data_IF_098084276775
#
_entry.id   IF_098084276775
#
_cell.length_a   1.000
_cell.length_b   1.000
_cell.length_c   1.000
_cell.angle_alpha   90.00
_cell.angle_beta   90.00
_cell.angle_gamma   90.00
#
_symmetry.space_group_name_H-M   'P 1'
#
loop_
_entity.id
_entity.type
_entity.pdbx_description
1 polymer ?
#
# COMPACT_ATOMS: atom_id res chain seq x y z
N UNK A 1 11.17 14.99 -10.04
CA UNK A 1 10.81 15.99 -9.59
C UNK A 1 11.63 16.66 -8.90
N UNK A 2 10.98 18.12 -8.19
CA UNK A 2 11.93 18.91 -7.70
C UNK A 2 11.61 19.72 -6.44
N UNK A 3 12.13 19.71 -5.19
CA UNK A 3 11.89 20.49 -4.14
C UNK A 3 12.05 21.99 -4.43
N UNK A 4 11.17 22.77 -4.75
CA UNK A 4 11.32 24.60 -4.93
C UNK A 4 11.24 25.56 -3.63
N UNK A 5 10.74 24.64 -3.06
CA UNK A 5 10.59 25.46 -1.06
C UNK A 5 10.59 24.24 0.05
N UNK A 6 10.69 24.72 0.95
CA UNK A 6 10.23 24.21 2.43
C UNK A 6 9.04 23.03 1.83
N UNK A 7 8.10 24.34 1.70
CA UNK A 7 6.96 23.08 1.58
C UNK A 7 5.78 23.32 0.23
N UNK A 8 6.96 23.33 -0.71
CA UNK A 8 6.63 23.12 -2.17
C UNK A 8 7.17 22.04 -2.78
N UNK A 9 6.34 21.07 -3.57
CA UNK A 9 7.18 20.08 -4.29
C UNK A 9 6.41 20.50 -5.93
N UNK A 10 7.35 20.24 -6.90
CA UNK A 10 6.61 20.17 -8.28
C UNK A 10 7.04 18.91 -8.58
N UNK A 11 6.20 18.48 -9.32
CA UNK A 11 6.39 17.04 -10.32
C UNK A 11 6.00 17.27 -11.92
N UNK A 12 7.00 17.11 -12.47
CA UNK A 12 7.29 17.59 -14.19
C UNK A 12 5.94 16.15 -14.69
N UNK A 13 5.56 16.05 -15.28
CA UNK A 13 4.91 15.06 -16.24
C UNK A 13 4.46 15.85 -17.65
N UNK A 14 4.67 14.98 -18.68
CA UNK A 14 4.02 15.66 -20.25
C UNK A 14 2.90 16.20 -20.60
N UNK A 15 1.90 16.33 -19.35
CA UNK A 15 0.68 17.38 -19.54
C UNK A 15 1.35 18.55 -18.81
N UNK A 16 2.42 18.79 -17.94
CA UNK A 16 2.84 20.12 -17.76
C UNK A 16 3.59 20.08 -16.32
N UNK A 17 3.60 20.81 -15.32
CA UNK A 17 4.03 20.79 -13.99
C UNK A 17 2.88 21.05 -12.56
N UNK A 18 3.15 19.56 -12.28
CA UNK A 18 2.29 19.73 -11.03
C UNK A 18 2.93 20.11 -10.12
N UNK A 19 1.93 21.47 -9.27
CA UNK A 19 2.22 21.46 -7.60
C UNK A 19 1.82 21.01 -6.48
N UNK A 20 2.53 20.54 -5.41
CA UNK A 20 2.16 19.84 -4.70
C UNK A 20 2.29 21.18 -3.02
N UNK A 21 1.70 21.83 -2.54
CA UNK A 21 1.64 22.59 -1.56
C UNK A 21 1.63 22.17 -0.25
N UNK A 22 1.88 22.74 0.54
CA UNK A 22 2.07 21.64 2.20
C UNK A 22 1.24 23.00 2.89
N UNK A 23 0.26 21.94 3.98
CA UNK A 23 -1.15 23.37 4.18
C UNK A 23 -0.39 23.16 6.07
N UNK A 24 -0.61 24.23 6.68
CA UNK A 24 0.37 24.89 8.27
C UNK A 24 -0.77 23.92 9.36
N UNK A 25 -0.49 23.45 10.51
CA UNK A 25 0.76 23.63 11.11
C UNK A 25 1.92 22.89 10.34
N UNK A 26 3.18 23.20 9.74
CA UNK A 26 4.39 22.61 9.36
C UNK A 26 4.99 21.88 10.27
N UNK A 27 4.58 22.14 11.24
CA UNK A 27 5.10 21.32 12.86
C UNK A 27 4.93 20.29 13.45
N UNK A 28 3.51 20.00 13.50
CA UNK A 28 2.51 19.36 13.95
C UNK A 28 1.82 18.19 12.96
N UNK A 29 2.27 17.04 13.20
CA UNK A 29 2.38 15.87 12.71
C UNK A 29 0.63 15.12 12.12
N UNK A 30 0.20 15.91 13.18
CA UNK A 30 -1.47 15.61 13.15
C UNK A 30 -2.53 16.80 12.71
N UNK A 31 -2.02 17.64 12.60
CA UNK A 31 -2.60 18.81 12.32
C UNK A 31 -1.57 19.73 11.07
N UNK A 32 -2.31 19.75 10.06
CA UNK A 32 -1.51 20.28 8.88
C UNK A 32 -1.67 19.06 7.66
N UNK A 33 -0.66 19.95 6.27
CA UNK A 33 -0.60 18.53 5.68
C UNK A 33 0.76 18.33 4.83
N UNK A 34 1.35 17.11 4.67
CA UNK A 34 2.63 17.22 3.88
C UNK A 34 3.13 16.55 3.02
N UNK A 35 3.63 16.87 1.62
CA UNK A 35 4.09 15.85 0.68
C UNK A 35 5.55 15.61 0.64
N UNK A 36 5.97 14.53 0.78
CA UNK A 36 6.64 13.74 0.92
C UNK A 36 7.44 12.95 -0.78
N UNK A 37 8.11 13.03 -1.42
CA UNK A 37 8.61 11.78 -2.61
C UNK A 37 9.31 11.11 -1.83
N UNK A 38 8.06 10.00 -2.27
CA UNK A 38 8.52 8.35 -2.02
C UNK A 38 9.25 7.89 -2.75
N UNK A 39 9.35 7.47 -3.98
CA UNK A 39 9.45 6.78 -5.41
C UNK A 39 9.06 7.00 -6.73
N UNK A 40 10.08 6.38 -7.27
CA UNK A 40 9.65 6.69 -8.57
C UNK A 40 9.53 4.83 -9.35
N UNK A 41 8.06 4.41 -10.46
CA UNK A 41 8.63 3.52 -11.17
C UNK A 41 8.05 3.92 -12.33
N UNK A 42 8.61 3.30 -13.44
CA UNK A 42 8.33 4.16 -14.94
C UNK A 42 7.95 4.88 -15.35
N UNK A 43 6.56 5.33 -15.46
CA UNK A 43 5.75 6.50 -15.62
C UNK A 43 5.08 7.05 -14.82
N UNK A 44 5.27 6.40 -12.88
CA UNK A 44 4.75 6.89 -12.22
C UNK A 44 5.62 7.32 -11.23
N UNK A 45 5.24 8.60 -10.26
CA UNK A 45 6.00 9.07 -9.36
C UNK A 45 5.04 9.22 -7.94
N UNK A 46 5.03 8.62 -7.07
CA UNK A 46 4.56 8.57 -6.04
C UNK A 46 5.32 9.24 -4.84
N UNK A 47 4.18 10.14 -4.47
CA UNK A 47 4.58 11.10 -3.47
C UNK A 47 3.99 10.33 -2.38
N UNK A 48 3.98 10.93 -0.73
CA UNK A 48 3.58 10.29 0.60
C UNK A 48 2.73 11.35 0.69
N UNK A 49 2.00 11.77 1.25
CA UNK A 49 0.75 12.56 1.78
C UNK A 49 0.40 12.21 3.18
N UNK A 50 0.81 13.09 4.24
CA UNK A 50 0.55 13.04 5.56
C UNK A 50 -0.57 14.39 5.61
N UNK A 51 -2.20 13.96 5.50
CA UNK A 51 -2.98 14.82 6.25
C UNK A 51 -3.54 14.53 7.23
N UNK A 52 -3.84 15.31 8.48
CA UNK A 52 -4.06 14.93 10.02
C UNK A 52 -3.68 13.02 10.02
N UNK A 53 -4.95 12.95 10.19
CA UNK A 53 -4.86 11.11 10.81
C UNK A 53 -4.79 10.58 9.40
N UNK A 54 -4.69 10.93 7.85
CA UNK A 54 -4.66 10.06 6.75
C UNK A 54 -2.98 10.78 6.39
N UNK A 55 -2.56 9.18 6.34
CA UNK A 55 -1.19 8.86 5.98
C UNK A 55 -1.45 7.97 4.46
N UNK A 56 -1.94 8.73 3.34
CA UNK A 56 -2.31 8.55 2.53
C UNK A 56 -1.05 8.72 1.33
N UNK A 57 -0.85 8.26 0.06
CA UNK A 57 0.01 8.33 -0.66
C UNK A 57 -0.71 8.97 -2.08
N UNK A 58 -0.46 9.99 -2.98
CA UNK A 58 -0.63 9.73 -4.59
C UNK A 58 0.29 9.99 -5.59
N UNK A 59 -0.46 9.02 -6.22
CA UNK A 59 0.30 8.18 -7.06
C UNK A 59 0.20 8.79 -9.01
N UNK A 60 0.68 9.55 -9.26
CA UNK A 60 0.82 10.56 -10.37
C UNK A 60 1.31 9.92 -11.68
N UNK A 61 0.30 9.47 -12.37
CA UNK A 61 1.38 9.06 -14.00
C UNK A 61 1.68 10.31 -14.96
N UNK A 62 2.87 10.16 -14.37
CA UNK A 62 3.60 11.21 -15.44
C UNK A 62 3.22 11.55 -16.94
N UNK A 63 2.67 10.48 -17.46
CA UNK A 63 2.07 11.00 -18.92
C UNK A 63 1.25 11.34 -19.33
N UNK A 64 -0.26 10.98 -18.51
CA UNK A 64 -1.27 11.87 -18.55
C UNK A 64 -1.00 13.13 -17.47
N UNK A 65 -0.59 13.05 -16.50
CA UNK A 65 -0.86 14.29 -15.13
C UNK A 65 -1.85 13.51 -14.19
N UNK A 66 -2.23 12.34 -14.61
CA UNK A 66 -3.50 12.30 -13.35
C UNK A 66 -2.94 11.83 -12.41
N UNK A 67 -3.17 12.30 -11.45
CA UNK A 67 -3.44 12.12 -9.97
C UNK A 67 -4.18 10.88 -9.51
N UNK A 68 -3.91 9.29 -9.10
CA UNK A 68 -4.30 8.38 -8.30
C UNK A 68 -4.18 8.06 -6.56
N UNK A 69 -5.56 7.45 -6.40
CA UNK A 69 -5.19 6.82 -5.18
C UNK A 69 -3.63 6.33 -4.54
N UNK A 70 -2.70 7.42 -3.99
CA UNK A 70 -1.30 6.27 -3.41
C UNK A 70 -1.57 5.45 -2.24
N UNK A 71 -0.40 5.45 -1.64
CA UNK A 71 -0.47 4.95 -0.12
C UNK A 71 1.00 4.97 -0.11
N UNK A 72 1.73 4.65 1.58
CA UNK A 72 2.83 4.56 1.91
C UNK A 72 4.18 3.88 0.65
N UNK A 73 3.39 2.71 0.02
CA UNK A 73 4.24 1.39 -0.93
C UNK A 73 2.70 1.28 -2.11
N UNK A 74 3.43 1.61 -3.71
CA UNK A 74 2.42 1.17 -4.89
C UNK A 74 3.28 -0.09 -5.30
N UNK A 75 2.01 -1.33 -5.81
CA UNK A 75 2.76 -2.24 -6.68
C UNK A 75 2.04 -2.40 -7.83
N UNK A 76 2.47 -1.91 -9.09
CA UNK A 76 1.34 -1.75 -10.26
C UNK A 76 1.73 -3.55 -11.09
N UNK A 77 0.92 -3.59 -11.34
CA UNK A 77 0.45 -4.84 -12.12
C UNK A 77 1.03 -5.03 -13.94
N UNK A 78 1.83 -6.04 -13.91
CA UNK A 78 3.01 -5.96 -15.49
C UNK A 78 1.80 -5.68 -16.54
N UNK A 79 0.56 -5.96 -16.41
CA UNK A 79 -0.04 -5.50 -17.18
C UNK A 79 -1.24 -4.20 -17.69
N UNK A 80 -0.48 -3.64 -16.57
CA UNK A 80 -1.36 -1.99 -16.21
C UNK A 80 -3.12 -2.41 -15.88
N UNK A 81 -3.58 -3.42 -15.67
CA UNK A 81 -4.78 -2.66 -15.66
C UNK A 81 -5.07 -2.45 -14.00
N UNK A 82 -4.43 -3.21 -13.47
CA UNK A 82 -4.42 -2.73 -11.57
C UNK A 82 -3.18 -2.50 -10.58
N UNK A 83 -2.93 -2.06 -9.78
CA UNK A 83 -2.42 -1.52 -8.74
C UNK A 83 -2.55 -1.59 -7.36
N UNK A 84 -1.73 -2.43 -6.23
CA UNK A 84 -2.12 -2.32 -4.90
C UNK A 84 -1.44 -0.89 -4.38
N UNK A 85 -2.70 -0.64 -3.84
CA UNK A 85 -1.72 0.55 -2.61
C UNK A 85 -2.15 0.11 -1.32
N UNK A 86 -0.73 0.11 -0.47
CA UNK A 86 -0.79 0.53 1.12
C UNK A 86 -0.84 1.27 1.65
N UNK A 87 -1.53 1.89 2.56
CA UNK A 87 -2.18 2.75 3.51
C UNK A 87 -1.91 2.33 4.91
N UNK A 88 -1.30 3.59 5.34
CA UNK A 88 -1.49 3.49 7.02
C UNK A 88 -2.57 4.25 7.18
N UNK A 89 -3.54 3.92 8.20
CA UNK A 89 -4.77 4.59 8.69
C UNK A 89 -4.36 4.85 10.23
N UNK A 90 -4.45 5.90 10.96
CA UNK A 90 -3.76 6.28 12.25
C UNK A 90 -5.10 5.35 13.05
N UNK A 91 -4.24 4.65 14.45
CA UNK A 91 -4.69 4.21 15.32
C UNK A 91 -5.56 2.73 14.62
N UNK A 92 -5.07 2.05 13.51
CA UNK A 92 -5.40 0.77 12.94
C UNK A 92 -3.64 -0.08 13.42
N UNK A 93 -4.12 -0.85 14.03
CA UNK A 93 -2.88 -1.98 14.58
C UNK A 93 -2.31 -2.42 13.00
N UNK A 94 -2.06 -2.05 11.86
CA UNK A 94 -1.51 -2.53 10.44
C UNK A 94 -2.24 -1.46 9.26
N UNK A 95 -1.65 -2.36 8.36
CA UNK A 95 -1.63 -1.60 7.04
C UNK A 95 -2.72 -1.90 6.84
N UNK A 96 -3.54 -0.98 5.32
CA UNK A 96 -4.89 -1.55 4.94
C UNK A 96 -3.81 -1.83 3.61
N UNK A 97 -4.45 -2.94 2.74
CA UNK A 97 -3.96 -2.84 1.22
C UNK A 97 -5.54 -3.36 0.35
N UNK A 98 -5.15 -1.91 -0.45
CA UNK A 98 -6.21 -1.77 -1.35
C UNK A 98 -5.81 -2.43 -2.83
N UNK A 99 -6.40 -2.69 -3.32
CA UNK A 99 -6.26 -3.12 -5.58
C UNK A 99 -7.26 -2.48 -6.01
N UNK A 100 -6.62 -1.71 -6.68
CA UNK A 100 -7.45 -0.58 -7.72
C UNK A 100 -7.08 -0.36 -8.63
N UNK A 101 -8.25 -0.47 -9.65
CA UNK A 101 -7.81 0.03 -11.23
C UNK A 101 -7.41 1.23 -11.26
N UNK A 102 -6.87 1.67 -12.11
CA UNK A 102 -6.66 3.55 -13.21
C UNK A 102 -7.71 4.04 -13.26
N UNK A 103 -9.49 3.82 -13.00
CA UNK A 103 -10.21 4.51 -13.15
C UNK A 103 -10.64 5.42 -11.33
N UNK A 104 -9.64 5.10 -10.63
CA UNK A 104 -10.05 4.56 -9.29
C UNK A 104 -10.45 4.05 -8.30
N UNK A 105 -11.33 2.97 -9.13
CA UNK A 105 -12.41 2.06 -8.48
C UNK A 105 -11.77 1.21 -7.74
N UNK A 106 -12.28 0.86 -6.35
CA UNK A 106 -11.42 0.03 -5.65
C UNK A 106 -11.97 -1.62 -5.70
N UNK A 107 -11.21 -2.57 -6.32
CA UNK A 107 -11.50 -3.85 -6.30
C UNK A 107 -11.58 -4.63 -5.22
N UNK A 108 -10.76 -4.62 -4.55
CA UNK A 108 -10.51 -5.10 -2.71
C UNK A 108 -10.05 -4.51 -2.01
N UNK A 109 -10.53 -4.51 -0.80
CA UNK A 109 -9.70 -3.61 0.62
C UNK A 109 -9.22 -4.77 1.31
N UNK A 110 -8.36 -4.90 1.74
CA UNK A 110 -7.78 -6.29 2.85
C UNK A 110 -6.83 -5.45 3.88
N UNK A 111 -6.65 -6.17 4.93
CA UNK A 111 -5.20 -5.54 5.53
C UNK A 111 -4.08 -6.29 5.55
N UNK A 112 -3.15 -6.10 6.16
CA UNK A 112 -1.24 -7.14 6.34
C UNK A 112 -1.27 -7.93 7.15
N UNK A 113 -2.73 -8.13 7.73
CA UNK A 113 -2.76 -9.42 8.38
C UNK A 113 -3.57 -10.35 8.06
N UNK A 114 -3.30 -11.91 7.80
CA UNK A 114 -3.53 -12.69 7.61
C UNK A 114 -4.56 -13.57 8.75
N UNK A 115 -5.98 -13.80 8.88
CA UNK A 115 -6.65 -14.18 10.08
C UNK A 115 -6.72 -15.47 10.23
N UNK A 116 -7.06 -16.25 11.96
CA UNK A 116 -7.65 -17.46 11.39
C UNK A 116 -9.16 -17.51 10.81
N UNK A 117 -8.47 -18.97 11.08
CA UNK A 117 -10.26 -19.43 9.72
C UNK A 117 -11.42 -19.07 10.45
N UNK A 118 -11.80 -18.81 11.24
CA UNK A 118 -12.88 -17.94 12.19
C UNK A 118 -12.37 -16.37 12.34
N UNK A 119 -11.71 -16.18 11.20
CA UNK A 119 -11.68 -14.33 10.97
C UNK A 119 -11.46 -14.02 12.29
N UNK A 120 -10.84 -13.77 13.73
CA UNK A 120 -11.27 -13.37 14.60
C UNK A 120 -9.40 -12.98 14.78
N UNK A 121 -8.37 -13.57 14.97
CA UNK A 121 -7.10 -13.79 15.11
C UNK A 121 -6.56 -13.60 14.23
N UNK A 122 -5.52 -12.50 14.39
CA UNK A 122 -4.22 -12.64 12.91
C UNK A 122 -3.45 -13.88 13.72
N UNK A 123 -3.19 -14.26 12.24
CA UNK A 123 -1.75 -15.49 12.59
C UNK A 123 -0.55 -15.19 11.81
N UNK A 124 -0.73 -14.53 11.07
CA UNK A 124 0.67 -14.06 10.47
C UNK A 124 0.69 -12.46 9.44
N UNK A 125 1.21 -11.80 9.45
CA UNK A 125 1.37 -10.67 8.99
C UNK A 125 2.06 -10.21 7.14
N UNK A 126 1.27 -9.91 6.73
CA UNK A 126 1.74 -9.82 4.99
C UNK A 126 2.41 -8.99 5.03
N UNK A 127 3.60 -9.27 4.02
CA UNK A 127 4.87 -8.16 3.62
C UNK A 127 5.40 -8.57 2.16
N UNK A 128 6.30 -7.81 1.96
CA UNK A 128 6.50 -7.88 0.07
C UNK A 128 5.65 -8.29 -1.08
N UNK A 129 4.69 -7.29 -1.01
CA UNK A 129 3.76 -7.54 -1.89
C UNK A 129 4.41 -7.65 -3.50
N UNK A 130 3.57 -8.51 -4.39
CA UNK A 130 4.49 -8.29 -5.75
C UNK A 130 3.49 -9.02 -6.88
N UNK A 131 3.20 -8.80 -7.86
CA UNK A 131 2.60 -9.38 -9.03
C UNK A 131 3.18 -10.08 -9.71
N UNK A 132 2.31 -11.41 -9.96
CA UNK A 132 2.46 -12.48 -10.95
C UNK A 132 1.79 -12.59 -11.94
N UNK A 133 2.01 -12.08 -13.03
CA UNK A 133 0.43 -11.81 -14.15
C UNK A 133 -0.13 -10.97 -13.44
N UNK A 134 -1.36 -11.57 -13.24
CA UNK A 134 -2.61 -10.27 -12.51
C UNK A 134 -3.04 -11.07 -11.14
N UNK A 135 -2.28 -12.14 -10.71
CA UNK A 135 -2.06 -12.45 -9.21
C UNK A 135 -1.32 -11.47 -8.59
N UNK A 136 -2.14 -10.90 -7.02
CA UNK A 136 -1.49 -10.40 -6.15
C UNK A 136 -0.80 -11.37 -5.30
N UNK A 137 0.61 -11.69 -5.05
CA UNK A 137 1.32 -12.19 -3.96
C UNK A 137 1.52 -11.39 -2.69
N UNK A 138 1.88 -11.90 -1.73
CA UNK A 138 2.95 -11.65 -0.60
C UNK A 138 3.42 -12.76 0.40
N UNK A 139 4.41 -12.19 1.18
CA UNK A 139 4.56 -12.79 1.87
C UNK A 139 4.39 -13.33 3.36
N UNK A 140 3.80 -14.46 3.93
CA UNK A 140 3.01 -14.23 4.85
C UNK A 140 4.06 -14.70 6.31
N UNK A 141 4.02 -14.29 7.47
CA UNK A 141 5.30 -14.65 8.27
C UNK A 141 3.96 -14.90 9.69
N UNK A 142 4.33 -15.71 10.34
CA UNK A 142 3.60 -16.10 11.83
C UNK A 142 3.93 -14.92 12.56
N UNK A 143 2.85 -14.44 13.34
CA UNK A 143 2.91 -13.78 14.11
C UNK A 143 3.68 -14.74 15.42
N UNK A 144 3.36 -15.45 16.04
CA UNK A 144 4.66 -16.48 16.83
C UNK A 144 5.71 -17.06 16.99
N UNK A 145 6.47 -16.93 15.18
CA UNK A 145 7.64 -17.31 15.05
C UNK A 145 7.79 -16.81 13.47
N UNK A 146 9.19 -15.72 13.59
CA UNK A 146 9.38 -15.20 12.40
C UNK A 146 9.85 -16.24 11.56
N UNK A 147 10.64 -17.13 11.69
CA UNK A 147 11.38 -18.05 11.08
C UNK A 147 9.78 -19.08 10.10
N UNK A 148 8.93 -18.88 10.25
CA UNK A 148 7.45 -19.66 9.85
C UNK A 148 7.16 -18.49 8.62
N UNK A 149 7.45 -18.54 7.77
CA UNK A 149 7.08 -18.28 6.26
C UNK A 149 6.15 -18.69 4.77
N UNK A 150 5.49 -18.34 4.26
CA UNK A 150 5.80 -19.23 3.17
C UNK A 150 4.84 -17.81 2.17
N UNK A 151 4.08 -18.29 1.18
CA UNK A 151 3.91 -17.19 0.13
C UNK A 151 2.57 -17.59 -0.40
N UNK A 152 1.64 -16.15 -0.33
CA UNK A 152 0.14 -16.55 -0.31
C UNK A 152 -0.33 -15.88 -1.40
N UNK A 153 -1.16 -15.87 -2.29
CA UNK A 153 -2.00 -15.14 -2.96
C UNK A 153 -3.09 -14.71 -2.63
N UNK A 154 -3.59 -13.40 -3.27
CA UNK A 154 -4.92 -12.82 -2.84
C UNK A 154 -5.72 -13.40 -4.28
N UNK A 155 -6.91 -14.50 -3.83
CA UNK A 155 -7.60 -14.97 -4.81
C UNK A 155 -9.10 -14.34 -4.83
N UNK A 156 -10.13 -14.94 -5.74
CA UNK A 156 -11.38 -14.18 -5.93
C UNK A 156 -12.10 -15.81 -5.70
N UNK A 157 -12.68 -15.83 -4.83
CA UNK A 157 -13.61 -17.24 -5.19
C UNK A 157 -14.70 -16.30 -5.15
N UNK A 158 -15.59 -16.18 -6.22
CA UNK A 158 -17.17 -16.04 -5.56
C UNK A 158 -17.32 -14.73 -5.89
N UNK A 159 -16.85 -13.73 -5.60
CA UNK A 159 -16.84 -11.91 -4.85
C UNK A 159 -16.01 -11.97 -3.74
N UNK A 160 -16.33 -13.08 -2.55
CA UNK A 160 -14.97 -12.84 -1.83
C UNK A 160 -13.86 -13.34 -2.31
N UNK A 161 -13.08 -12.01 -1.81
CA UNK A 161 -11.46 -11.84 -2.03
C UNK A 161 -10.85 -12.14 -0.64
N UNK A 162 -9.98 -13.47 -0.61
CA UNK A 162 -9.44 -13.75 0.15
C UNK A 162 -7.54 -14.45 -0.01
N UNK A 163 -6.79 -14.49 1.38
CA UNK A 163 -5.30 -14.54 1.16
C UNK A 163 -5.19 -15.88 0.98
N UNK A 164 -4.82 -17.08 -0.19
CA UNK A 164 -4.57 -18.74 0.26
C UNK A 164 -3.14 -19.09 -0.08
N UNK A 165 -2.48 -19.83 0.03
CA UNK A 165 -2.95 -20.87 1.30
C UNK A 165 -3.14 -20.12 2.72
N UNK A 166 -4.18 -20.77 3.66
CA UNK A 166 -4.05 -20.47 4.80
C UNK A 166 -3.07 -21.88 5.46
N UNK A 167 -2.28 -21.67 6.52
CA UNK A 167 -1.63 -22.17 7.13
C UNK A 167 -1.62 -22.36 8.49
N UNK A 168 -1.74 -23.42 9.29
CA UNK A 168 -1.36 -23.25 10.85
C UNK A 168 0.06 -22.35 10.87
N UNK A 169 0.17 -21.25 12.35
CA UNK A 169 1.45 -20.92 12.96
C UNK A 169 2.19 -22.04 14.37
N UNK A 170 2.20 -23.39 13.56
CA UNK A 170 2.46 -23.80 14.92
C UNK A 170 3.20 -23.48 15.84
N UNK A 171 3.20 -23.21 17.33
CA UNK A 171 5.01 -22.79 17.78
C UNK A 171 5.41 -24.07 18.13
N UNK A 172 6.67 -23.24 17.46
CA UNK A 172 8.22 -24.09 17.72
C UNK A 172 7.60 -24.87 18.98
N UNK A 173 8.36 -26.36 19.07
CA UNK A 173 8.12 -26.88 20.27
C UNK A 173 9.52 -26.68 20.95
N UNK A 174 9.44 -25.88 21.92
CA UNK A 174 10.42 -26.13 22.90
C UNK A 174 11.48 -27.27 23.51
N UNK A 175 11.29 -27.99 22.89
CA UNK A 175 12.15 -29.20 23.09
C UNK A 175 13.35 -29.47 22.03
N UNK A 176 14.43 -29.39 21.46
CA UNK A 176 15.34 -30.48 21.18
C UNK A 176 16.78 -29.93 22.55
#
# INVERSE_FOLDING_TARGET
MRRVGAHRLEVKTDAGTQVFDDSPPYDEPLDGAEYRYCDRHDAYVLLHHRDGDNFGGVLIDTRSGKQLPGGTQVVISPDRSRYLAVVQVDGMDGEQWRVLDFNKRTLISTTSMLLSQDATTGIAELSAPQWFGTQLQATATCLSDDTQHWQVRLANAQGAWDWQPHRACDAADPSQ
#
